data_IF_870316161037
#
_entry.id   IF_870316161037
#
_cell.length_a   1.000
_cell.length_b   1.000
_cell.length_c   1.000
_cell.angle_alpha   90.00
_cell.angle_beta   90.00
_cell.angle_gamma   90.00
#
_symmetry.space_group_name_H-M   'P 1'
#
loop_
_entity.id
_entity.type
_entity.pdbx_description
1 polymer ?
#
# COMPACT_ATOMS: atom_id res chain seq x y z
N UNK A 1 -10.85 7.50 48.28
CA UNK A 1 -10.34 6.65 47.73
C UNK A 1 -10.65 5.90 46.74
N UNK A 2 -12.15 5.40 46.78
CA UNK A 2 -12.62 3.90 46.20
C UNK A 2 -12.94 4.88 44.52
N UNK A 3 -14.10 6.09 44.92
CA UNK A 3 -14.24 7.03 43.70
C UNK A 3 -12.72 7.58 43.17
N UNK A 4 -12.06 8.19 43.31
CA UNK A 4 -10.87 8.46 42.79
C UNK A 4 -9.83 7.00 42.16
N UNK A 5 -9.93 5.86 42.83
CA UNK A 5 -9.28 5.16 41.62
C UNK A 5 -10.08 4.65 40.68
N UNK A 6 -11.73 4.36 40.83
CA UNK A 6 -12.34 4.27 39.50
C UNK A 6 -12.41 5.52 38.62
N UNK A 7 -12.40 6.70 38.96
CA UNK A 7 -12.20 7.76 37.83
C UNK A 7 -10.55 7.47 36.79
N UNK A 8 -9.16 7.17 37.51
CA UNK A 8 -8.65 7.35 36.76
C UNK A 8 -8.44 6.15 36.16
N UNK A 9 -9.65 5.04 36.27
CA UNK A 9 -9.37 3.75 35.74
C UNK A 9 -9.76 3.68 34.37
N UNK A 10 -11.10 4.36 34.59
CA UNK A 10 -11.96 5.18 33.29
C UNK A 10 -11.41 5.29 32.35
N UNK A 11 -10.49 6.84 32.47
CA UNK A 11 -10.06 8.08 31.72
C UNK A 11 -8.72 6.98 31.62
N UNK A 12 -8.12 5.98 32.31
CA UNK A 12 -6.95 5.45 31.33
C UNK A 12 -7.24 4.74 30.45
N UNK A 13 -8.74 3.58 30.52
CA UNK A 13 -9.58 3.03 29.71
C UNK A 13 -10.30 3.46 28.37
N UNK A 14 -10.23 4.96 28.56
CA UNK A 14 -11.06 5.82 27.72
C UNK A 14 -9.92 5.90 26.64
N UNK A 15 -8.68 6.54 27.11
CA UNK A 15 -7.78 7.19 26.43
C UNK A 15 -6.76 6.09 25.21
N UNK A 16 -6.75 4.33 26.29
CA UNK A 16 -5.95 3.36 25.53
C UNK A 16 -7.47 3.32 24.28
N UNK A 17 -8.29 2.85 24.13
CA UNK A 17 -9.56 2.91 23.38
C UNK A 17 -9.47 4.04 22.40
N UNK A 18 -9.31 5.19 22.74
CA UNK A 18 -9.39 6.09 21.49
C UNK A 18 -8.03 6.19 20.62
N UNK A 19 -7.03 5.70 20.53
CA UNK A 19 -5.72 5.66 19.86
C UNK A 19 -6.26 4.22 18.91
N UNK A 20 -7.29 3.57 18.93
CA UNK A 20 -7.58 2.54 18.18
C UNK A 20 -8.33 2.30 17.06
N UNK A 21 -8.99 3.33 17.48
CA UNK A 21 -10.18 3.64 16.18
C UNK A 21 -9.88 3.95 15.10
N UNK A 22 -9.32 5.21 14.74
CA UNK A 22 -8.61 5.65 14.24
C UNK A 22 -7.39 4.84 12.98
N UNK A 23 -7.38 4.23 12.56
CA UNK A 23 -5.97 3.55 11.69
C UNK A 23 -6.19 4.79 10.67
N UNK A 24 -5.12 5.51 10.83
CA UNK A 24 -5.01 6.91 9.86
C UNK A 24 -5.09 6.46 8.44
N UNK A 25 -6.40 6.45 7.55
CA UNK A 25 -5.81 5.99 5.96
C UNK A 25 -5.12 6.11 5.98
N UNK A 26 -3.78 5.92 5.17
CA UNK A 26 -2.75 6.48 4.66
C UNK A 26 -3.38 7.26 3.18
N UNK A 27 -3.36 8.93 2.82
CA UNK A 27 -3.45 9.01 1.68
C UNK A 27 -2.05 8.19 0.97
N UNK A 28 -2.86 7.58 0.00
CA UNK A 28 -1.79 6.86 -1.46
C UNK A 28 -1.30 8.30 -2.39
N UNK A 29 0.16 8.97 -1.72
CA UNK A 29 1.04 9.63 -2.54
C UNK A 29 0.98 9.51 -3.90
N UNK A 30 1.34 8.37 -3.99
CA UNK A 30 1.28 7.88 -5.47
C UNK A 30 0.02 7.37 -6.19
N UNK A 31 0.02 6.74 -7.51
CA UNK A 31 -0.58 6.18 -8.30
C UNK A 31 -1.91 5.19 -7.98
N UNK A 32 -3.45 5.18 -8.10
CA UNK A 32 -4.23 4.04 -7.46
C UNK A 32 -4.35 2.88 -8.28
N UNK A 33 -4.00 2.02 -8.34
CA UNK A 33 -4.15 0.90 -9.37
C UNK A 33 -5.08 -0.05 -8.77
N UNK A 34 -6.73 -0.28 -10.04
CA UNK A 34 -7.38 -1.36 -9.45
C UNK A 34 -7.39 -2.23 -10.68
N UNK A 35 -6.89 -3.46 -9.99
CA UNK A 35 -6.34 -4.80 -11.05
C UNK A 35 -7.60 -5.56 -11.54
N UNK A 36 -7.28 -7.11 -11.55
CA UNK A 36 -8.23 -7.83 -11.64
C UNK A 36 -9.19 -7.98 -10.19
N UNK A 37 -8.46 -8.07 -9.36
CA UNK A 37 -9.22 -8.16 -7.69
C UNK A 37 -10.10 -7.17 -7.53
N UNK A 38 -10.03 -6.13 -8.05
CA UNK A 38 -10.97 -5.34 -8.18
C UNK A 38 -10.73 -4.47 -6.62
N UNK A 39 -9.36 -4.32 -6.11
CA UNK A 39 -9.34 -3.90 -4.77
C UNK A 39 -8.35 -2.97 -5.03
N UNK A 40 -8.50 -1.31 -4.22
CA UNK A 40 -7.94 -0.09 -4.81
C UNK A 40 -6.61 -0.62 -3.88
N UNK A 41 -4.84 -0.57 -5.00
CA UNK A 41 -4.03 -0.80 -4.16
C UNK A 41 -3.18 0.73 -4.62
N UNK A 42 -2.45 0.99 -3.87
CA UNK A 42 -1.56 2.04 -3.65
C UNK A 42 -0.41 1.88 -3.97
N UNK A 43 0.33 2.42 -5.03
CA UNK A 43 1.82 2.52 -6.20
C UNK A 43 2.25 3.83 -5.37
N UNK A 44 3.76 3.25 -5.26
CA UNK A 44 4.51 4.60 -4.53
C UNK A 44 5.27 5.67 -5.58
N UNK A 45 4.90 4.84 -6.61
CA UNK A 45 5.64 6.23 -8.11
C UNK A 45 4.28 6.70 -8.02
N UNK A 46 4.14 8.08 -7.87
CA UNK A 46 2.93 9.19 -8.73
C UNK A 46 2.53 8.89 -9.80
N UNK A 47 3.40 8.43 -10.99
CA UNK A 47 3.16 8.63 -12.38
C UNK A 47 3.52 6.90 -12.49
N UNK A 48 3.47 6.01 -11.77
CA UNK A 48 3.79 4.52 -11.95
C UNK A 48 2.29 3.83 -13.04
N UNK A 49 2.65 3.02 -13.65
CA UNK A 49 1.60 2.38 -14.49
C UNK A 49 1.56 1.25 -13.70
N UNK A 50 0.22 0.67 -13.61
CA UNK A 50 0.04 -0.38 -13.17
C UNK A 50 -0.03 -1.76 -14.29
N UNK A 51 0.77 -2.85 -13.80
CA UNK A 51 0.42 -3.93 -14.33
C UNK A 51 -0.89 -4.34 -14.14
N UNK A 52 -0.96 -5.78 -15.43
CA UNK A 52 -2.71 -6.13 -15.31
C UNK A 52 -3.07 -6.49 -13.73
N UNK A 53 -2.74 -7.81 -13.30
CA UNK A 53 -3.28 -7.95 -11.60
C UNK A 53 -3.43 -6.53 -10.94
N UNK A 54 -3.22 -5.46 -11.07
CA UNK A 54 -3.32 -4.13 -10.04
C UNK A 54 -2.47 -4.62 -8.89
N UNK A 55 -1.78 -5.66 -9.19
CA UNK A 55 -1.33 -5.88 -7.66
C UNK A 55 0.85 -5.13 -7.74
N UNK A 56 0.87 -5.39 -8.28
CA UNK A 56 2.65 -4.69 -9.17
C UNK A 56 2.59 -3.27 -9.93
N UNK A 57 3.33 -2.36 -9.68
CA UNK A 57 3.29 -1.56 -10.47
C UNK A 57 4.72 -1.19 -11.06
N UNK A 58 4.93 -0.60 -11.68
CA UNK A 58 6.13 -0.44 -12.59
C UNK A 58 5.98 1.85 -12.33
N UNK A 59 7.61 2.12 -12.41
CA UNK A 59 7.71 3.65 -13.09
C UNK A 59 7.33 4.13 -13.93
N UNK A 60 7.20 5.08 -14.40
CA UNK A 60 6.41 5.96 -15.09
C UNK A 60 7.18 5.96 -17.00
N UNK A 61 6.35 4.90 -17.72
CA UNK A 61 7.34 4.68 -19.25
C UNK A 61 7.93 3.23 -19.00
N UNK A 62 7.96 2.04 -18.14
CA UNK A 62 8.31 1.25 -18.40
C UNK A 62 6.80 0.40 -18.39
N UNK A 63 7.10 -0.76 -19.26
CA UNK A 63 6.11 -2.00 -19.22
C UNK A 63 5.98 -3.20 -18.61
N UNK A 64 5.37 -3.82 -18.04
CA UNK A 64 5.23 -4.78 -17.17
C UNK A 64 5.39 -5.92 -18.31
N UNK A 65 6.52 -6.95 -17.18
CA UNK A 65 6.46 -8.27 -18.22
C UNK A 65 5.13 -8.93 -17.45
N UNK A 66 4.92 -10.41 -18.50
CA UNK A 66 4.11 -11.45 -18.09
C UNK A 66 3.13 -12.20 -17.27
N UNK A 67 4.42 -11.79 -16.48
CA UNK A 67 5.02 -12.98 -15.24
C UNK A 67 4.73 -11.71 -13.88
N UNK A 68 4.36 -10.29 -14.57
CA UNK A 68 4.47 -8.73 -13.78
C UNK A 68 5.60 -8.74 -12.80
N UNK A 69 7.06 -9.41 -12.82
CA UNK A 69 8.11 -9.33 -11.60
C UNK A 69 9.40 -8.32 -12.45
N UNK A 70 9.14 -8.61 -13.85
CA UNK A 70 9.77 -6.91 -14.18
C UNK A 70 9.22 -6.04 -14.77
N UNK A 71 10.03 -4.75 -15.27
CA UNK A 71 9.39 -3.95 -15.52
C UNK A 71 10.51 -3.57 -16.37
N UNK A 72 10.32 -3.01 -18.21
CA UNK A 72 10.92 -3.02 -19.39
C UNK A 72 10.52 -1.95 -19.88
N UNK A 73 11.57 -1.04 -20.33
CA UNK A 73 11.87 0.18 -21.45
C UNK A 73 12.70 -0.35 -22.50
N UNK A 74 12.60 0.46 -23.95
CA UNK A 74 13.73 0.60 -24.56
C UNK A 74 14.50 1.54 -24.20
N UNK A 75 15.66 1.71 -24.04
CA UNK A 75 17.05 2.44 -24.24
C UNK A 75 17.05 3.47 -25.40
N UNK A 76 17.78 5.18 -24.95
CA UNK A 76 17.76 5.57 -26.62
C UNK A 76 18.97 4.66 -27.32
N UNK A 77 20.03 4.46 -26.66
CA UNK A 77 21.27 3.55 -27.03
C UNK A 77 20.50 2.10 -28.01
N UNK A 78 19.11 1.56 -28.16
CA UNK A 78 18.70 0.25 -28.60
C UNK A 78 18.93 -0.83 -27.19
N UNK A 79 19.29 -0.72 -26.41
CA UNK A 79 19.21 -1.57 -24.83
C UNK A 79 17.91 -1.83 -23.95
N UNK A 80 17.41 -2.81 -23.95
CA UNK A 80 16.47 -2.88 -23.02
C UNK A 80 16.73 -2.85 -21.57
N UNK A 81 16.30 -1.35 -20.93
CA UNK A 81 16.27 -1.23 -19.56
C UNK A 81 15.09 -2.17 -18.76
N UNK A 82 15.82 -3.09 -17.75
CA UNK A 82 14.99 -3.23 -16.96
C UNK A 82 15.26 -3.42 -14.92
N UNK A 83 13.88 -3.39 -15.13
CA UNK A 83 13.61 -2.85 -13.46
C UNK A 83 12.60 -3.93 -12.73
N UNK A 84 13.41 -4.33 -11.00
CA UNK A 84 12.00 -5.17 -10.66
C UNK A 84 10.84 -4.12 -10.52
N UNK A 85 9.58 -4.84 -10.47
CA UNK A 85 8.25 -3.97 -10.27
C UNK A 85 8.49 -4.00 -8.44
N UNK A 86 7.34 -2.81 -8.63
CA UNK A 86 7.03 -2.56 -6.81
C UNK A 86 5.33 -3.17 -6.61
N UNK A 87 5.94 -4.08 -5.66
CA UNK A 87 4.27 -4.43 -4.85
C UNK A 87 3.68 -2.76 -4.85
N UNK A 88 2.52 -3.16 -5.03
CA UNK A 88 1.38 -2.31 -4.47
C UNK A 88 1.08 -2.50 -3.20
N UNK A 89 1.37 -1.56 -2.39
CA UNK A 89 0.23 -1.64 -0.70
C UNK A 89 -0.88 -1.67 -0.58
N UNK A 90 -1.50 -2.52 -0.85
CA UNK A 90 -2.68 -2.82 -0.49
C UNK A 90 -3.04 -2.14 0.54
N UNK A 91 -3.99 -0.98 0.93
CA UNK A 91 -4.54 -0.59 2.36
C UNK A 91 -4.27 -1.83 3.37
N UNK A 92 -3.33 -2.17 3.97
CA UNK A 92 -3.02 -3.05 5.51
C UNK A 92 -3.96 -3.19 6.27
N UNK A 93 -4.38 -4.14 6.58
CA UNK A 93 -4.19 -5.37 7.01
C UNK A 93 -5.25 -6.75 7.19
N UNK A 94 -4.63 -7.99 6.08
CA UNK A 94 -4.89 -9.06 6.63
C UNK A 94 -3.88 -9.85 7.25
N UNK A 95 -3.80 -9.95 8.75
CA UNK A 95 -2.92 -10.67 9.55
C UNK A 95 -2.88 -12.11 8.87
N UNK A 96 -1.05 -12.46 8.84
CA UNK A 96 -0.90 -14.07 8.32
C UNK A 96 -1.96 -14.59 9.82
N UNK A 97 -2.56 -15.69 9.33
CA UNK A 97 -2.75 -16.49 10.61
C UNK A 97 -1.42 -17.50 10.44
N UNK A 98 -0.98 -17.62 11.74
CA UNK A 98 0.12 -18.61 12.45
C UNK A 98 -0.89 -19.38 13.12
#
# INVERSE_FOLDING_TARGET
>A
MKTIVALVLTFAFAATVHSQIFPTARPCPGRICIGCTNFPTCCPHVNGVCCRSGLNCCPAGFTCTADEKICFRLGVSGQTIQVSSHHSSAAFEVKEPL
#
